data_IF_420693959001
#
_entry.id   IF_420693959001
#
_cell.length_a   1.000
_cell.length_b   1.000
_cell.length_c   1.000
_cell.angle_alpha   90.00
_cell.angle_beta   90.00
_cell.angle_gamma   90.00
#
_symmetry.space_group_name_H-M   'P 1'
#
loop_
_entity.id
_entity.type
_entity.pdbx_description
1 polymer ?
#
# COMPACT_ATOMS: atom_id res chain seq x y z
N UNK A 1 3.98 -4.60 12.06
CA UNK A 1 3.53 -5.57 11.26
C UNK A 1 4.48 -4.93 9.38
N UNK A 2 5.63 -6.29 9.54
CA UNK A 2 6.39 -6.55 8.57
C UNK A 2 5.26 -6.96 7.13
N UNK A 3 6.23 -6.84 6.46
CA UNK A 3 5.38 -7.40 4.76
C UNK A 3 5.48 -9.26 4.92
N UNK A 4 6.62 -9.36 5.59
CA UNK A 4 6.75 -10.83 5.86
C UNK A 4 5.40 -11.85 6.32
N UNK A 5 4.77 -10.80 7.26
CA UNK A 5 3.86 -10.98 7.80
C UNK A 5 2.60 -11.68 7.36
N UNK A 6 2.55 -10.73 6.16
CA UNK A 6 1.17 -10.90 5.58
C UNK A 6 0.64 -12.28 4.43
N UNK A 7 -0.44 -12.43 4.70
CA UNK A 7 -0.33 -13.51 3.57
C UNK A 7 -2.04 -13.45 3.11
N UNK A 8 -2.04 -13.12 1.75
CA UNK A 8 -0.54 -13.60 0.72
C UNK A 8 0.42 -12.62 1.02
N UNK A 9 1.24 -13.11 0.64
CA UNK A 9 2.82 -11.79 0.80
C UNK A 9 2.73 -11.21 -0.46
N UNK A 10 2.92 -9.85 -0.72
CA UNK A 10 2.90 -8.92 -2.20
C UNK A 10 4.06 -9.91 -2.71
N UNK A 11 4.12 -9.34 -4.11
CA UNK A 11 5.36 -10.03 -4.65
C UNK A 11 6.41 -9.37 -5.16
N UNK A 12 5.74 -7.97 -5.52
CA UNK A 12 6.59 -7.49 -6.34
C UNK A 12 7.22 -5.89 -5.53
N UNK A 13 8.20 -5.12 -5.71
CA UNK A 13 8.77 -4.27 -4.99
C UNK A 13 9.39 -3.12 -5.57
N UNK A 14 8.95 -1.98 -5.58
CA UNK A 14 9.97 -0.59 -6.29
C UNK A 14 10.09 0.29 -5.21
N UNK A 15 11.05 0.93 -5.47
CA UNK A 15 11.33 2.31 -4.53
C UNK A 15 10.12 2.82 -4.95
N UNK A 16 9.67 4.10 -3.89
CA UNK A 16 8.81 5.10 -3.66
C UNK A 16 9.70 6.38 -4.56
N UNK A 17 9.53 6.56 -5.49
CA UNK A 17 10.52 7.87 -5.94
C UNK A 17 9.94 7.97 -7.73
N UNK A 18 10.07 8.65 -8.18
CA UNK A 18 9.38 9.07 -9.33
C UNK A 18 10.54 8.44 -10.51
N UNK A 19 11.46 8.08 -10.23
CA UNK A 19 12.28 7.51 -11.20
C UNK A 19 12.11 5.66 -11.16
N UNK A 20 11.42 5.59 -10.02
CA UNK A 20 10.84 3.81 -10.03
C UNK A 20 9.14 4.16 -10.94
N UNK A 21 8.65 5.05 -11.27
CA UNK A 21 7.57 4.98 -12.02
C UNK A 21 7.28 4.36 -12.79
N UNK A 22 8.01 4.10 -14.13
CA UNK A 22 8.53 3.72 -15.40
C UNK A 22 8.59 2.04 -14.93
N UNK A 23 8.94 1.56 -14.04
CA UNK A 23 8.63 -0.16 -13.67
C UNK A 23 7.32 -0.87 -12.87
N UNK A 24 6.85 0.41 -12.53
CA UNK A 24 5.14 0.03 -12.35
C UNK A 24 4.08 0.19 -13.23
N UNK A 25 3.66 -1.37 -13.09
CA UNK A 25 2.63 -1.16 -14.17
C UNK A 25 1.28 -1.35 -14.57
N UNK A 26 0.85 -0.65 -15.31
CA UNK A 26 -0.23 -0.56 -15.34
C UNK A 26 -1.60 -1.95 -15.60
N UNK A 27 -1.61 -1.84 -14.38
CA UNK A 27 -2.50 -3.19 -13.72
C UNK A 27 -2.89 -3.27 -12.46
N UNK A 28 -4.25 -3.39 -12.78
CA UNK A 28 -5.39 -4.21 -11.23
C UNK A 28 -4.46 -4.39 -10.27
N UNK A 29 -4.18 -3.53 -9.06
CA UNK A 29 -3.42 -4.45 -7.99
C UNK A 29 -3.67 -3.78 -6.46
N UNK A 30 -3.61 -4.33 -5.51
CA UNK A 30 -3.24 -4.45 -4.01
C UNK A 30 -1.69 -3.86 -3.89
N UNK A 31 -1.22 -2.85 -3.57
CA UNK A 31 -0.37 -2.18 -3.08
C UNK A 31 -0.03 -1.97 -1.19
N UNK A 32 1.22 -1.16 -0.90
CA UNK A 32 1.41 -1.50 0.17
C UNK A 32 2.53 -0.30 0.61
N UNK A 33 2.52 0.70 1.06
CA UNK A 33 3.41 1.26 1.12
C UNK A 33 4.63 1.28 2.58
N UNK A 34 5.49 1.29 2.63
CA UNK A 34 6.26 0.66 3.83
C UNK A 34 7.68 1.65 3.96
N UNK A 35 8.29 1.82 5.08
CA UNK A 35 9.60 2.31 5.49
C UNK A 35 10.63 1.50 4.87
N UNK A 36 10.96 1.61 4.94
CA UNK A 36 13.23 1.31 4.68
C UNK A 36 12.99 -0.30 5.23
N UNK A 37 12.32 -0.33 6.09
CA UNK A 37 12.58 -2.12 7.25
C UNK A 37 11.26 -2.66 7.21
N UNK A 38 10.63 -2.14 5.65
CA UNK A 38 9.42 -2.72 5.73
C UNK A 38 8.06 -2.95 6.65
N UNK A 39 8.37 -2.02 7.26
CA UNK A 39 6.99 -1.58 8.45
C UNK A 39 5.67 -1.18 7.54
N UNK A 40 4.34 -1.61 7.31
CA UNK A 40 3.67 -1.46 6.97
C UNK A 40 3.09 0.15 7.38
N UNK A 41 2.76 1.09 6.31
CA UNK A 41 2.43 2.16 6.64
C UNK A 41 1.01 2.80 5.93
N UNK A 42 0.64 1.54 5.13
CA UNK A 42 -0.58 2.04 3.91
C UNK A 42 -0.50 0.85 3.18
N UNK A 43 -2.58 0.26 3.40
CA UNK A 43 -2.25 -0.90 2.80
C UNK A 43 -4.04 -0.05 1.65
N UNK A 44 -3.25 -0.53 0.19
CA UNK A 44 -4.76 0.20 -0.73
C UNK A 44 -5.03 -0.82 -1.86
N UNK A 45 -5.75 -1.05 -2.77
CA UNK A 45 -5.81 -1.45 -4.20
C UNK A 45 -6.28 0.01 -5.08
N UNK A 46 -5.71 -0.21 -6.19
CA UNK A 46 -5.68 0.60 -7.79
C UNK A 46 -6.66 -0.75 -8.78
N UNK A 47 -7.07 -0.10 -9.57
CA UNK A 47 -7.73 -0.32 -11.26
C UNK A 47 -6.40 -0.28 -11.80
N UNK A 48 -5.53 1.11 -11.53
CA UNK A 48 -4.27 1.20 -12.03
C UNK A 48 -3.09 1.66 -10.78
N UNK A 49 -2.06 0.33 -10.73
CA UNK A 49 -0.96 0.46 -9.82
C UNK A 49 -0.11 1.74 -10.54
N UNK A 50 0.14 2.15 -11.85
CA UNK A 50 1.12 2.93 -12.38
C UNK A 50 0.68 4.46 -11.93
N UNK A 51 -0.97 4.74 -12.53
CA UNK A 51 -1.61 5.78 -11.83
C UNK A 51 -1.13 5.92 -10.32
N UNK A 52 -1.78 5.17 -9.69
CA UNK A 52 -2.08 5.31 -8.49
C UNK A 52 -0.76 5.43 -7.48
N UNK A 53 0.15 4.97 -7.88
CA UNK A 53 2.08 5.71 -7.53
C UNK A 53 2.54 6.69 -7.52
N UNK A 54 1.90 7.64 -9.11
CA UNK A 54 2.19 8.98 -9.65
C UNK A 54 1.26 9.59 -8.57
N UNK A 55 -0.23 9.47 -8.26
CA UNK A 55 -0.66 10.10 -7.60
C UNK A 55 -0.58 10.18 -5.80
N UNK A 56 0.13 9.21 -5.72
CA UNK A 56 1.10 9.01 -4.22
C UNK A 56 2.14 10.10 -4.43
N UNK A 57 2.86 9.99 -5.22
CA UNK A 57 4.10 10.46 -4.57
C UNK A 57 3.93 12.06 -4.63
N UNK A 58 2.42 12.48 -5.48
CA UNK A 58 1.84 14.05 -5.51
C UNK A 58 1.32 14.23 -4.23
N UNK A 59 1.24 13.12 -3.31
CA UNK A 59 0.03 13.50 -2.26
C UNK A 59 1.42 13.77 -0.83
N UNK A 60 1.39 14.82 -0.46
CA UNK A 60 2.24 15.08 0.53
C UNK A 60 2.24 14.12 2.00
N UNK A 61 0.57 13.82 2.55
CA UNK A 61 0.39 13.10 3.20
C UNK A 61 0.85 11.86 3.10
N UNK A 62 1.30 11.28 1.89
CA UNK A 62 1.99 9.99 1.71
C UNK A 62 3.14 9.84 1.45
N UNK A 63 4.31 10.83 1.46
CA UNK A 63 5.02 11.28 0.85
C UNK A 63 6.30 12.22 2.08
N UNK A 64 5.01 12.69 3.39
CA UNK A 64 6.02 12.92 4.63
C UNK A 64 6.06 12.38 5.73
N UNK A 65 6.91 12.01 6.26
CA UNK A 65 7.59 11.04 7.75
C UNK A 65 6.57 11.80 7.98
N UNK A 66 6.08 10.21 9.00
CA UNK A 66 4.72 10.32 9.70
C UNK A 66 6.03 9.58 11.08
N UNK A 67 5.29 9.28 12.13
CA UNK A 67 6.17 9.36 13.47
C UNK A 67 6.36 7.43 13.39
N UNK A 68 5.64 6.56 12.73
CA UNK A 68 6.43 5.44 12.11
C UNK A 68 7.16 5.39 11.15
N UNK A 69 7.39 6.07 10.61
CA UNK A 69 8.52 6.92 9.42
C UNK A 69 7.70 6.80 8.21
N UNK A 70 8.71 7.09 7.14
CA UNK A 70 9.04 7.26 6.22
C UNK A 70 8.49 6.67 4.87
N UNK A 71 7.41 6.73 3.97
CA UNK A 71 7.71 5.49 3.12
C UNK A 71 8.83 5.46 1.80
N UNK A 72 9.12 4.49 1.89
CA UNK A 72 10.61 4.31 0.83
C UNK A 72 10.13 3.22 0.22
N UNK A 73 8.72 2.11 -0.03
CA UNK A 73 8.97 1.06 -0.61
C UNK A 73 7.55 0.95 -1.11
N UNK A 74 7.19 1.01 -2.34
CA UNK A 74 6.13 0.39 -2.93
C UNK A 74 5.81 -0.89 -2.77
N UNK A 75 5.27 -1.90 -2.10
CA UNK A 75 5.22 -3.25 -2.96
C UNK A 75 3.59 -3.54 -3.49
N UNK A 76 3.95 -4.42 -4.28
CA UNK A 76 2.46 -4.70 -5.04
C UNK A 76 2.27 -5.51 -5.44
N UNK A 77 1.31 -6.29 -5.73
CA UNK A 77 0.69 -7.61 -6.41
C UNK A 77 -0.24 -7.61 -7.68
N UNK A 78 -0.40 -7.72 -8.49
CA UNK A 78 -1.31 -7.57 -9.41
C UNK A 78 -2.55 -8.84 -9.17
N UNK A 79 -3.91 -8.49 -9.33
CA UNK A 79 -4.98 -9.33 -8.57
C UNK A 79 -5.84 -9.34 -9.82
N UNK A 80 -7.05 -10.18 -9.85
CA UNK A 80 -8.09 -9.79 -10.64
C UNK A 80 -9.07 -8.71 -9.95
N UNK A 81 -9.28 -7.91 -10.87
CA UNK A 81 -9.98 -6.66 -10.23
C UNK A 81 -11.26 -6.90 -9.45
N UNK A 82 -11.98 -7.86 -9.41
CA UNK A 82 -13.41 -8.77 -8.70
C UNK A 82 -13.35 -9.04 -7.26
N UNK A 83 -11.53 -9.45 -7.77
CA UNK A 83 -11.01 -9.91 -6.25
C UNK A 83 -10.24 -8.79 -5.49
N UNK A 84 -10.09 -7.69 -5.93
CA UNK A 84 -9.22 -6.50 -5.20
C UNK A 84 -9.61 -6.30 -3.93
N UNK A 85 -10.80 -5.78 -3.92
CA UNK A 85 -11.34 -5.36 -2.39
C UNK A 85 -10.95 -6.51 -1.00
N UNK A 86 -11.11 -7.98 -1.54
CA UNK A 86 -10.94 -9.01 -0.64
C UNK A 86 -9.59 -9.01 -0.27
N UNK A 87 -9.02 -8.80 -1.28
CA UNK A 87 -6.93 -9.07 -1.02
C UNK A 87 -7.08 -8.07 -0.12
N UNK A 88 -7.77 -6.63 -0.43
CA UNK A 88 -6.84 -5.68 0.44
C UNK A 88 -7.43 -5.61 1.97
N UNK A 89 -8.90 -6.01 2.00
CA UNK A 89 -9.57 -6.10 2.92
C UNK A 89 -8.92 -6.94 4.15
N UNK A 90 -8.50 -8.06 3.71
CA UNK A 90 -7.31 -9.57 4.05
C UNK A 90 -6.11 -8.95 4.48
N UNK A 91 -5.30 -7.99 4.11
CA UNK A 91 -4.22 -7.78 4.72
C UNK A 91 -4.36 -6.28 5.77
N UNK A 92 -5.34 -5.56 5.81
CA UNK A 92 -5.97 -4.35 6.60
C UNK A 92 -6.29 -4.99 7.76
N UNK A 93 -7.20 -6.70 7.29
CA UNK A 93 -7.80 -7.06 8.87
C UNK A 93 -6.62 -7.69 9.87
N UNK A 94 -5.69 -8.40 8.40
CA UNK A 94 -4.22 -9.07 9.43
C UNK A 94 -3.95 -7.73 10.39
N UNK A 95 -3.79 -6.80 9.51
CA UNK A 95 -2.93 -5.02 10.22
C UNK A 95 -3.45 -5.32 11.48
N UNK A 96 -4.87 -4.84 11.36
CA UNK A 96 -5.91 -4.41 12.90
C UNK A 96 -5.78 -5.72 13.27
N UNK A 97 -5.88 -6.98 13.44
CA UNK A 97 -5.85 -7.74 14.19
C UNK A 97 -4.62 -7.72 15.03
N UNK A 98 -3.57 -7.99 14.10
CA UNK A 98 -2.25 -7.76 15.35
C UNK A 98 -2.03 -6.50 15.94
N UNK A 99 -2.44 -5.31 16.02
CA UNK A 99 -1.95 -3.70 15.61
C UNK A 99 -3.39 -3.38 16.78
N UNK A 100 -4.46 -3.97 16.88
CA UNK A 100 -5.56 -2.99 17.18
C UNK A 100 -6.18 -1.49 16.88
N UNK A 101 -5.38 -1.41 15.53
CA UNK A 101 -5.37 -0.44 15.03
C UNK A 101 -5.45 -0.31 13.45
N UNK A 102 -5.68 0.63 12.55
CA UNK A 102 -5.23 0.69 11.01
C UNK A 102 -3.68 1.32 10.56
N UNK A 103 -2.84 0.87 9.50
CA UNK A 103 -1.85 1.50 9.36
C UNK A 103 -1.96 2.85 9.05
N UNK A 104 -1.04 3.55 9.68
CA UNK A 104 -1.09 5.34 10.10
C UNK A 104 -1.63 5.99 9.03
N UNK A 105 -1.14 5.38 7.86
CA UNK A 105 -1.69 6.49 6.69
C UNK A 105 -2.85 5.91 6.09
N UNK A 106 -3.72 4.86 6.11
CA UNK A 106 -5.25 4.79 6.24
C UNK A 106 -6.03 5.26 7.30
N UNK A 107 -6.78 6.37 6.72
CA UNK A 107 -7.88 6.97 7.59
C UNK A 107 -8.85 6.02 7.91
N UNK A 108 -9.23 6.25 8.92
CA UNK A 108 -10.99 5.69 9.12
C UNK A 108 -11.76 6.17 8.39
N UNK A 109 -12.27 5.16 7.35
CA UNK A 109 -13.55 5.20 6.72
C UNK A 109 -13.85 6.84 6.21
N UNK A 110 -13.55 6.93 5.02
CA UNK A 110 -14.78 8.45 4.74
C UNK A 110 -15.74 7.17 4.51
N UNK A 111 -17.08 7.99 4.66
CA UNK A 111 -18.25 7.23 4.50
C UNK A 111 -18.17 7.30 2.64
N UNK A 112 -18.55 6.17 2.86
CA UNK A 112 -19.46 6.13 1.38
C UNK A 112 -20.13 7.01 1.07
N UNK A 113 -20.11 7.62 0.26
CA UNK A 113 -21.30 8.56 0.21
C UNK A 113 -22.20 7.68 -1.08
#
# INVERSE_FOLDING_TARGET
MKIEELTPRPVDKVQFKFSSFKVVPQLNGCYILTTFENHILYIGLATNLNNRFKQHLENSEKTSPTSEGKAIWFYYTTFDPKNLPKLERTWINQFTNIHGKLPILNKVNSPIS
#
